data_IF_253546510119
#
_entry.id   IF_253546510119
#
_cell.length_a   1.000
_cell.length_b   1.000
_cell.length_c   1.000
_cell.angle_alpha   90.00
_cell.angle_beta   90.00
_cell.angle_gamma   90.00
#
_symmetry.space_group_name_H-M   'P 1'
#
loop_
_entity.id
_entity.type
_entity.pdbx_description
1 polymer ?
#
# COMPACT_ATOMS: atom_id res chain seq x y z
N UNK A 1 12.12 28.11 52.61
CA UNK A 1 11.58 29.17 51.38
C UNK A 1 10.33 28.86 51.85
N UNK A 2 9.13 29.56 52.23
CA UNK A 2 7.46 29.56 52.31
C UNK A 2 7.19 30.52 51.17
N UNK A 3 6.57 30.27 50.06
CA UNK A 3 5.64 31.15 49.49
C UNK A 3 4.75 31.93 49.94
N UNK A 4 4.75 33.78 50.22
CA UNK A 4 3.34 34.11 50.61
C UNK A 4 2.54 34.43 49.62
N UNK A 5 1.37 34.28 50.58
CA UNK A 5 -0.11 34.49 49.73
C UNK A 5 -0.10 35.48 48.42
N UNK A 6 0.93 36.61 48.88
CA UNK A 6 0.88 37.87 47.18
C UNK A 6 1.33 36.73 46.36
N UNK A 7 2.90 36.65 47.04
CA UNK A 7 3.36 35.50 45.56
C UNK A 7 2.90 34.56 44.89
N UNK A 8 1.97 34.05 45.74
CA UNK A 8 0.89 32.76 45.12
C UNK A 8 0.15 33.25 44.15
N UNK A 9 -0.89 34.20 44.82
CA UNK A 9 -1.67 35.23 43.94
C UNK A 9 -1.14 35.99 42.44
N UNK A 10 0.46 36.70 42.51
CA UNK A 10 1.03 36.84 41.40
C UNK A 10 1.34 36.12 40.42
N UNK A 11 1.70 34.87 41.08
CA UNK A 11 2.37 33.11 40.15
C UNK A 11 0.89 33.58 39.42
N UNK A 12 -0.26 32.73 40.16
CA UNK A 12 -1.30 32.56 39.19
C UNK A 12 -1.56 33.72 38.69
N UNK A 13 -1.94 34.56 38.62
CA UNK A 13 -2.58 35.98 37.68
C UNK A 13 -1.56 35.81 36.79
N UNK A 14 -0.10 35.75 36.66
CA UNK A 14 0.53 35.73 35.22
C UNK A 14 0.38 33.96 34.57
N UNK A 15 0.15 33.03 35.13
CA UNK A 15 -0.12 31.83 34.61
C UNK A 15 -1.76 32.22 33.56
N UNK A 16 -2.29 32.27 34.64
CA UNK A 16 -3.73 33.09 33.58
C UNK A 16 -3.55 33.79 32.70
N UNK A 17 -3.60 34.96 32.81
CA UNK A 17 -2.42 36.06 31.37
C UNK A 17 -2.03 34.90 30.20
N UNK A 18 -0.96 33.95 30.88
CA UNK A 18 -0.33 33.56 29.84
C UNK A 18 -1.32 32.68 29.16
N UNK A 19 -2.08 31.80 29.84
CA UNK A 19 -3.25 31.04 29.29
C UNK A 19 -3.97 31.60 28.20
N UNK A 20 -4.37 32.35 28.74
CA UNK A 20 -5.72 33.66 28.29
C UNK A 20 -5.18 33.70 26.89
N UNK A 21 -3.64 34.35 26.81
CA UNK A 21 -2.81 34.68 25.65
C UNK A 21 -2.76 33.64 24.57
N UNK A 22 -2.31 32.63 25.05
CA UNK A 22 -1.83 31.66 24.09
C UNK A 22 -3.51 31.11 23.37
N UNK A 23 -4.31 30.71 24.16
CA UNK A 23 -5.37 30.46 23.66
C UNK A 23 -6.21 31.44 22.49
N UNK A 24 -6.32 32.86 22.74
CA UNK A 24 -6.65 33.93 22.10
C UNK A 24 -5.53 34.32 20.51
N UNK A 25 -4.16 33.37 20.82
CA UNK A 25 -3.60 33.53 19.60
C UNK A 25 -3.76 32.15 18.75
N UNK A 26 -3.53 31.21 19.77
CA UNK A 26 -4.29 30.15 18.45
C UNK A 26 -6.09 29.92 18.01
N UNK A 27 -6.19 30.89 18.60
CA UNK A 27 -7.73 30.85 17.97
C UNK A 27 -7.45 31.83 16.68
N UNK A 28 -6.66 33.10 16.70
CA UNK A 28 -6.65 34.10 15.67
C UNK A 28 -5.76 33.40 14.82
N UNK A 29 -4.96 32.62 14.66
CA UNK A 29 -3.91 31.49 14.00
C UNK A 29 -4.96 30.56 13.25
N UNK A 30 -5.17 29.54 14.05
CA UNK A 30 -6.66 28.92 13.27
C UNK A 30 -7.64 30.00 12.39
N UNK A 31 -8.40 31.54 13.14
CA UNK A 31 -8.77 31.38 11.56
C UNK A 31 -8.00 32.23 10.60
N UNK A 32 -6.71 32.94 10.71
CA UNK A 32 -5.79 32.82 9.61
C UNK A 32 -5.19 32.02 8.40
N UNK A 33 -5.55 30.82 9.11
CA UNK A 33 -5.45 29.63 8.05
C UNK A 33 -6.28 29.62 7.57
N UNK A 34 -7.81 29.28 8.48
CA UNK A 34 -9.38 29.30 7.40
C UNK A 34 -9.28 30.28 6.55
N UNK A 35 -9.31 31.48 6.72
CA UNK A 35 -9.43 32.16 5.96
C UNK A 35 -8.43 31.93 4.20
N UNK A 36 -7.14 31.83 4.56
CA UNK A 36 -6.15 31.35 3.70
C UNK A 36 -6.44 30.02 2.74
N UNK A 37 -6.85 29.21 3.12
CA UNK A 37 -7.50 28.31 2.61
C UNK A 37 -8.72 28.30 2.13
N UNK A 38 -9.75 29.14 2.65
CA UNK A 38 -10.84 29.68 1.79
C UNK A 38 -10.36 30.38 0.29
N UNK A 39 -9.36 31.15 0.56
CA UNK A 39 -8.77 32.22 -0.46
C UNK A 39 -8.20 32.01 -1.65
N UNK A 40 -7.55 30.31 -1.72
CA UNK A 40 -6.61 29.60 -2.39
C UNK A 40 -7.57 28.62 -2.49
N UNK A 41 -8.02 28.15 -1.89
CA UNK A 41 -8.98 26.37 -2.00
C UNK A 41 -10.35 26.70 -2.98
N UNK A 42 -10.81 25.84 -4.08
CA UNK A 42 -12.29 26.03 -4.81
C UNK A 42 -12.97 25.03 -4.28
N UNK A 43 -14.22 25.01 -4.28
CA UNK A 43 -14.81 23.74 -4.01
C UNK A 43 -14.73 22.64 -5.24
N UNK A 44 -14.30 21.20 -5.06
CA UNK A 44 -14.25 20.23 -6.37
C UNK A 44 -15.66 20.84 -7.44
N UNK A 45 -17.05 20.91 -6.53
CA UNK A 45 -18.32 21.14 -7.13
C UNK A 45 -18.14 22.76 -8.09
N UNK A 46 -17.52 23.04 -7.58
CA UNK A 46 -16.87 24.59 -8.45
C UNK A 46 -15.84 24.51 -9.35
N UNK A 47 -15.21 23.71 -9.43
CA UNK A 47 -14.17 23.19 -10.62
C UNK A 47 -15.04 23.38 -11.97
N UNK A 48 -14.87 24.54 -12.79
CA UNK A 48 -15.16 23.92 -14.27
C UNK A 48 -15.19 22.82 -14.43
N UNK A 49 -16.41 22.54 -15.64
CA UNK A 49 -16.41 21.16 -16.17
C UNK A 49 -14.96 20.52 -17.21
N UNK A 50 -14.32 22.25 -17.59
CA UNK A 50 -13.47 21.87 -18.95
C UNK A 50 -12.11 21.64 -17.67
N UNK A 51 -11.80 21.63 -16.52
CA UNK A 51 -10.64 21.30 -15.78
C UNK A 51 -11.00 19.47 -15.33
N UNK A 52 -11.63 18.76 -16.23
CA UNK A 52 -11.38 17.67 -15.86
C UNK A 52 -9.54 17.50 -15.34
N UNK A 53 -9.32 17.35 -14.07
CA UNK A 53 -8.57 16.82 -13.92
C UNK A 53 -7.40 15.75 -14.71
N UNK A 54 -6.74 16.08 -15.32
CA UNK A 54 -5.70 15.09 -16.58
C UNK A 54 -5.02 13.92 -15.43
N UNK A 55 -6.12 12.95 -15.38
CA UNK A 55 -5.27 12.02 -14.61
C UNK A 55 -3.45 12.41 -14.63
N UNK A 56 -2.76 12.33 -13.42
CA UNK A 56 -1.80 12.48 -13.37
C UNK A 56 -1.37 11.64 -13.95
N UNK A 57 -0.36 11.31 -15.38
CA UNK A 57 -0.33 10.02 -16.21
C UNK A 57 -0.87 9.23 -15.90
N UNK A 58 -2.19 8.30 -16.54
CA UNK A 58 -2.49 7.51 -16.72
C UNK A 58 -1.59 7.16 -17.83
N UNK A 59 -0.46 6.76 -18.29
CA UNK A 59 0.59 5.72 -18.65
C UNK A 59 -0.80 5.06 -19.91
N UNK A 60 -1.50 5.16 -20.78
CA UNK A 60 -2.65 4.36 -21.76
C UNK A 60 -2.07 3.19 -20.90
N UNK A 61 -2.58 1.87 -20.42
CA UNK A 61 -2.10 0.57 -20.35
C UNK A 61 -2.78 0.20 -21.75
N UNK A 62 -2.23 0.54 -22.68
CA UNK A 62 -2.65 -0.52 -23.52
C UNK A 62 -2.79 -1.81 -23.33
N UNK A 63 -3.44 -2.50 -23.41
CA UNK A 63 -3.81 -3.50 -22.97
C UNK A 63 -2.67 -4.35 -22.89
N UNK A 64 -2.01 -4.62 -22.20
CA UNK A 64 -1.03 -5.32 -21.44
C UNK A 64 -1.45 -6.97 -21.82
N UNK A 65 -1.12 -7.51 -23.06
CA UNK A 65 -1.34 -9.31 -23.61
C UNK A 65 -1.51 -9.73 -21.40
N UNK A 66 -2.92 -10.22 -21.08
CA UNK A 66 -3.15 -10.53 -19.63
C UNK A 66 -3.07 -12.26 -20.54
N UNK A 67 -1.95 -12.79 -19.33
CA UNK A 67 -1.85 -14.63 -19.03
C UNK A 67 -2.49 -14.84 -18.30
N UNK A 68 -3.45 -16.09 -19.08
CA UNK A 68 -4.68 -16.67 -18.28
C UNK A 68 -4.05 -17.71 -17.78
N UNK A 69 -4.47 -17.99 -15.97
CA UNK A 69 -3.77 -19.45 -15.87
C UNK A 69 -4.91 -19.57 -15.03
N UNK A 70 -5.57 -21.17 -15.92
CA UNK A 70 -7.02 -21.68 -15.25
C UNK A 70 -6.04 -23.18 -14.30
N UNK A 71 -5.41 -22.89 -13.86
CA UNK A 71 -4.64 -24.16 -12.90
C UNK A 71 -5.13 -24.92 -11.63
N UNK A 72 -6.08 -23.31 -11.78
CA UNK A 72 -7.12 -23.79 -10.69
C UNK A 72 -8.30 -23.38 -10.69
N UNK A 73 -9.33 -23.54 -10.06
CA UNK A 73 -10.85 -23.82 -10.23
C UNK A 73 -11.46 -21.57 -10.04
N UNK A 74 -10.19 -20.86 -10.34
CA UNK A 74 -10.37 -20.16 -10.18
C UNK A 74 -9.07 -19.36 -11.50
N UNK A 75 -9.35 -18.50 -12.62
CA UNK A 75 -8.40 -18.07 -13.42
C UNK A 75 -7.59 -17.06 -12.67
N UNK A 76 -6.59 -16.81 -12.96
CA UNK A 76 -5.99 -15.71 -12.46
C UNK A 76 -4.62 -14.98 -13.59
N UNK A 77 -5.05 -13.73 -13.71
CA UNK A 77 -4.66 -13.15 -14.76
C UNK A 77 -3.30 -12.50 -14.10
N UNK A 78 -2.15 -12.66 -15.13
CA UNK A 78 -0.94 -11.99 -15.10
C UNK A 78 -0.59 -10.81 -16.20
N UNK A 79 0.04 -9.83 -15.95
CA UNK A 79 0.23 -8.64 -16.68
C UNK A 79 1.72 -8.48 -17.01
N UNK A 80 2.58 -9.17 -15.99
CA UNK A 80 4.45 -9.36 -16.81
C UNK A 80 4.75 -10.43 -17.50
N UNK A 81 4.83 -9.77 -18.72
CA UNK A 81 5.17 -10.72 -19.38
C UNK A 81 6.12 -11.88 -18.84
N UNK A 82 7.72 -11.52 -18.63
CA UNK A 82 8.24 -11.91 -17.80
C UNK A 82 8.02 -12.79 -16.49
N UNK A 83 6.98 -12.60 -15.78
CA UNK A 83 6.73 -13.21 -14.65
C UNK A 83 5.60 -14.22 -15.19
N UNK A 84 4.45 -14.25 -16.32
CA UNK A 84 4.17 -15.25 -17.01
C UNK A 84 5.07 -16.47 -18.01
N UNK A 85 5.79 -16.06 -18.37
CA UNK A 85 6.92 -16.95 -19.11
C UNK A 85 7.34 -17.67 -17.94
N UNK A 86 7.99 -17.17 -16.87
CA UNK A 86 8.34 -17.85 -16.07
C UNK A 86 7.52 -19.02 -15.23
N UNK A 87 6.74 -18.63 -15.18
CA UNK A 87 5.51 -19.44 -14.76
C UNK A 87 5.00 -20.45 -15.98
N UNK A 88 5.15 -19.93 -16.68
CA UNK A 88 5.11 -21.40 -17.95
C UNK A 88 5.92 -22.17 -18.11
N UNK A 89 6.92 -22.14 -17.48
CA UNK A 89 8.20 -22.71 -17.43
C UNK A 89 8.13 -23.58 -16.42
N UNK A 90 7.57 -23.69 -15.69
CA UNK A 90 7.07 -24.39 -14.00
C UNK A 90 5.95 -25.86 -14.69
N UNK A 91 6.12 -26.68 -14.52
CA UNK A 91 5.50 -28.11 -14.36
C UNK A 91 4.06 -27.76 -13.79
N UNK A 92 3.03 -28.12 -13.84
CA UNK A 92 1.57 -27.58 -13.40
C UNK A 92 1.73 -27.97 -11.99
N UNK A 93 1.89 -28.94 -11.56
CA UNK A 93 1.86 -29.04 -9.92
C UNK A 93 2.69 -27.75 -9.45
N UNK A 94 4.25 -27.49 -9.81
CA UNK A 94 5.01 -26.24 -9.50
C UNK A 94 3.92 -25.00 -9.39
N UNK A 95 3.89 -24.96 -10.35
CA UNK A 95 2.82 -23.44 -10.90
C UNK A 95 1.75 -23.63 -10.16
N UNK A 96 0.61 -24.33 -9.99
CA UNK A 96 -0.46 -24.17 -9.01
C UNK A 96 0.21 -23.74 -7.14
N UNK A 97 1.10 -24.46 -6.74
CA UNK A 97 2.06 -24.32 -5.73
C UNK A 97 2.42 -22.77 -5.11
N UNK A 98 2.67 -22.23 -6.41
CA UNK A 98 3.04 -20.81 -6.47
C UNK A 98 2.26 -20.18 -6.55
N UNK A 99 1.01 -20.24 -7.81
CA UNK A 99 -0.43 -19.41 -7.74
C UNK A 99 -0.73 -19.35 -5.91
N UNK A 100 -1.49 -20.80 -5.76
CA UNK A 100 -1.59 -20.69 -4.42
C UNK A 100 -0.90 -20.27 -3.33
N UNK A 101 0.64 -20.02 -3.25
CA UNK A 101 1.42 -19.09 -2.01
C UNK A 101 1.17 -18.17 -2.23
N UNK A 102 1.27 -17.10 -3.38
CA UNK A 102 2.02 -16.06 -3.66
C UNK A 102 0.66 -15.24 -4.41
N UNK A 103 -0.40 -15.60 -4.84
CA UNK A 103 -1.53 -14.74 -5.59
C UNK A 103 -2.52 -15.71 -5.08
N UNK A 104 -3.01 -16.21 -3.79
CA UNK A 104 -3.79 -16.68 -3.45
C UNK A 104 -3.88 -16.49 -1.59
N UNK A 105 -2.69 -15.92 -1.38
CA UNK A 105 -2.44 -16.06 -0.32
C UNK A 105 -2.07 -17.25 1.30
N UNK A 106 -2.60 -18.72 0.45
CA UNK A 106 -2.30 -19.97 1.09
C UNK A 106 -1.01 -20.07 1.85
N UNK A 107 -0.91 -20.73 3.03
CA UNK A 107 -0.04 -21.04 3.33
C UNK A 107 0.47 -22.41 3.00
N UNK A 108 2.00 -23.26 3.38
CA UNK A 108 2.09 -24.17 2.96
C UNK A 108 1.32 -25.26 3.37
N UNK A 109 0.83 -25.01 4.79
CA UNK A 109 0.09 -26.18 5.17
C UNK A 109 -1.10 -26.43 4.50
N UNK A 110 -1.69 -25.59 4.33
CA UNK A 110 -3.30 -25.42 3.59
C UNK A 110 -2.87 -26.01 2.16
N UNK A 111 -1.91 -25.27 1.17
CA UNK A 111 -1.70 -26.47 0.45
C UNK A 111 -1.03 -27.88 0.29
N UNK A 112 -0.56 -28.19 1.56
CA UNK A 112 -0.18 -29.50 1.95
C UNK A 112 -1.50 -30.42 1.89
N UNK A 113 -2.55 -30.14 2.54
CA UNK A 113 -3.46 -30.25 2.98
C UNK A 113 -4.52 -30.57 1.98
N UNK A 114 -4.50 -29.46 0.58
CA UNK A 114 -5.19 -29.97 -0.72
C UNK A 114 -4.47 -30.26 -1.32
N UNK A 115 -2.96 -31.05 -1.24
CA UNK A 115 -2.42 -31.86 -2.18
C UNK A 115 -1.94 -33.06 -1.07
N UNK A 116 -2.73 -33.34 -0.50
CA UNK A 116 -2.29 -34.50 0.23
C UNK A 116 -1.26 -34.77 0.32
N UNK A 117 -0.46 -34.20 1.48
CA UNK A 117 1.07 -34.36 1.21
C UNK A 117 1.35 -33.05 2.34
N UNK A 118 2.66 -33.67 3.41
CA UNK A 118 3.10 -32.82 4.47
C UNK A 118 3.59 -31.09 3.65
N UNK A 119 3.15 -30.42 5.27
CA UNK A 119 3.76 -29.15 4.50
C UNK A 119 5.30 -28.88 3.97
N UNK A 120 6.38 -29.84 4.79
CA UNK A 120 7.45 -30.23 4.23
C UNK A 120 8.04 -30.24 2.68
N UNK A 121 6.89 -31.25 2.15
CA UNK A 121 6.94 -30.90 1.02
C UNK A 121 6.95 -30.21 0.02
N UNK A 122 5.64 -29.18 0.36
CA UNK A 122 4.95 -27.65 -0.42
C UNK A 122 6.31 -27.12 -0.17
N UNK A 123 6.70 -26.92 1.19
CA UNK A 123 7.92 -25.90 1.18
C UNK A 123 9.14 -26.03 0.31
N UNK A 124 9.76 -27.63 0.30
CA UNK A 124 10.82 -27.86 -0.88
C UNK A 124 10.23 -27.70 -2.03
N UNK A 125 9.23 -27.90 -2.68
CA UNK A 125 8.64 -27.97 -4.23
C UNK A 125 8.27 -26.29 -4.12
N UNK A 126 8.10 -25.36 -3.59
CA UNK A 126 7.83 -23.52 -4.19
C UNK A 126 9.60 -23.40 -3.59
N UNK A 127 10.09 -24.17 -2.87
CA UNK A 127 11.59 -23.39 -3.00
C UNK A 127 12.35 -23.79 -4.56
N UNK A 128 11.84 -24.98 -4.69
CA UNK A 128 12.48 -25.59 -6.03
C UNK A 128 11.87 -24.48 -7.27
N UNK A 129 10.58 -24.42 -7.44
CA UNK A 129 9.82 -23.64 -7.98
C UNK A 129 10.71 -21.98 -8.73
N UNK A 130 10.89 -21.59 -7.38
CA UNK A 130 11.14 -20.23 -6.89
C UNK A 130 12.63 -20.11 -7.47
N UNK A 131 13.46 -21.24 -7.50
CA UNK A 131 14.86 -21.25 -7.90
C UNK A 131 14.60 -21.24 -9.46
N UNK A 132 13.64 -22.17 -9.87
CA UNK A 132 13.75 -22.52 -11.47
C UNK A 132 13.30 -21.17 -12.08
N UNK A 133 11.96 -20.26 -11.55
CA UNK A 133 12.00 -18.82 -12.20
C UNK A 133 12.50 -17.83 -11.93
N UNK A 134 13.67 -18.21 -10.54
CA UNK A 134 14.66 -16.80 -10.72
C UNK A 134 15.90 -17.31 -11.51
N UNK A 135 16.27 -18.22 -12.05
CA UNK A 135 17.05 -18.65 -13.12
C UNK A 135 16.85 -18.41 -14.13
N UNK A 136 15.64 -18.20 -14.87
CA UNK A 136 15.41 -18.14 -15.83
C UNK A 136 15.20 -16.70 -16.06
N UNK A 137 14.72 -15.45 -15.23
CA UNK A 137 14.36 -14.70 -15.16
C UNK A 137 15.81 -13.52 -15.58
N UNK A 138 17.05 -14.64 -14.53
CA UNK A 138 18.19 -13.91 -14.58
C UNK A 138 18.99 -14.09 -15.61
N UNK A 139 18.37 -15.15 -16.67
CA UNK A 139 19.11 -15.20 -17.98
C UNK A 139 18.05 -14.36 -18.97
N UNK A 140 17.12 -14.53 -18.68
CA UNK A 140 16.55 -13.17 -19.68
C UNK A 140 17.17 -11.45 -19.58
N UNK A 141 17.73 -11.19 -18.43
CA UNK A 141 17.97 -9.79 -18.06
C UNK A 141 19.56 -9.54 -17.85
N UNK A 142 20.02 -10.59 -18.85
CA UNK A 142 21.85 -10.30 -19.55
C UNK A 142 21.81 -10.22 -20.89
N UNK A 143 20.64 -10.09 -21.33
CA UNK A 143 20.70 -9.67 -22.88
C UNK A 143 21.04 -8.24 -23.10
#
# INVERSE_FOLDING_TARGET
MQWTEEDIRRIEGKFDSFCKTVLRNFARDWYRAKQRHGRNEVLFSELPDDHSLEPIHIDPISPTEKYFFDDLERSIAIENDALAQALHSLSGRKRQIILLAYFLDWTDQQIGERFHVVRSTIQAARTKALKEMRDLLEKQGKV
#
